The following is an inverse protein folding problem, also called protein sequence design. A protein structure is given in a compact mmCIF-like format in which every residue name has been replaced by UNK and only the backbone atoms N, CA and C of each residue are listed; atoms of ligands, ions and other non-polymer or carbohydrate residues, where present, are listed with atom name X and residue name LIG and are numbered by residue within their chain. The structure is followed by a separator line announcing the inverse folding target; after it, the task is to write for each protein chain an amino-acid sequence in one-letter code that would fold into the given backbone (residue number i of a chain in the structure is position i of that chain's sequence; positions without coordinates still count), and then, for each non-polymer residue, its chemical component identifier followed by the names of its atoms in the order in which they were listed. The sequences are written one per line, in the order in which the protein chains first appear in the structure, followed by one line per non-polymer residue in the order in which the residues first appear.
data_IF_133616334827
#
_entry.id   IF_133616334827
#
_cell.length_a   1.000
_cell.length_b   1.000
_cell.length_c   1.000
_cell.angle_alpha   90.00
_cell.angle_beta   90.00
_cell.angle_gamma   90.00
#
_symmetry.space_group_name_H-M   'P 1'
#
loop_
_entity.id
_entity.type
_entity.pdbx_description
1 polymer ?
#
# COMPACT_ATOMS: atom_id res chain seq x y z
N UNK A 1 12.59 -15.65 23.31
CA UNK A 1 11.33 -14.95 23.20
C UNK A 1 10.92 -13.60 22.92
N UNK A 2 10.55 -12.80 21.82
CA UNK A 2 10.37 -11.34 21.52
C UNK A 2 9.11 -11.03 21.40
N UNK A 3 8.38 -11.83 22.31
CA UNK A 3 7.02 -10.78 21.94
C UNK A 3 6.86 -8.98 21.37
N UNK A 4 6.80 -9.04 20.13
CA UNK A 4 6.39 -7.93 19.83
C UNK A 4 4.93 -7.18 19.98
N UNK A 5 5.00 -6.38 20.74
CA UNK A 5 3.84 -5.68 21.35
C UNK A 5 3.25 -4.80 20.24
N UNK A 6 2.33 -5.48 19.43
CA UNK A 6 1.38 -4.47 18.52
C UNK A 6 0.81 -3.31 18.95
N UNK A 7 1.44 -2.44 18.42
CA UNK A 7 0.87 -0.89 19.26
C UNK A 7 -0.46 -0.93 18.48
N UNK A 8 -1.12 -0.61 19.58
CA UNK A 8 -2.33 -0.40 19.79
C UNK A 8 -2.78 1.02 18.25
N UNK A 9 -3.60 0.29 17.39
CA UNK A 9 -3.74 0.53 15.86
C UNK A 9 -4.70 2.08 16.06
N UNK A 10 -4.60 3.42 16.85
CA UNK A 10 -5.20 4.84 16.80
C UNK A 10 -5.05 5.00 14.87
N UNK A 11 -5.92 5.52 15.18
CA UNK A 11 -6.79 5.59 13.50
C UNK A 11 -5.70 6.85 12.78
N UNK A 12 -4.90 6.45 12.03
CA UNK A 12 -4.30 7.48 11.44
C UNK A 12 -4.25 8.08 10.54
N UNK A 13 -3.22 9.58 10.25
CA UNK A 13 -4.35 10.42 9.98
C UNK A 13 -4.50 10.80 8.24
N UNK A 14 -5.45 11.63 8.51
CA UNK A 14 -6.29 11.27 6.82
C UNK A 14 -5.28 11.47 5.49
N UNK A 15 -4.22 11.61 6.15
CA UNK A 15 -3.10 11.98 4.87
C UNK A 15 -1.76 11.12 5.25
N UNK A 16 -2.24 9.80 5.70
CA UNK A 16 -0.86 8.71 6.30
C UNK A 16 -0.08 8.24 5.40
N UNK A 17 1.04 8.09 4.92
CA UNK A 17 1.72 7.77 3.74
C UNK A 17 1.86 6.01 4.24
N UNK A 18 0.67 5.38 3.79
CA UNK A 18 1.31 3.83 3.84
C UNK A 18 2.07 2.96 3.25
N UNK A 19 2.19 3.64 1.86
CA UNK A 19 2.60 3.15 0.65
C UNK A 19 4.03 3.69 1.22
N UNK A 20 4.59 4.72 1.26
CA UNK A 20 6.16 4.98 1.96
C UNK A 20 6.36 4.26 2.86
N UNK A 21 5.64 4.13 4.17
CA UNK A 21 5.79 3.23 4.99
C UNK A 21 6.07 1.88 5.11
N UNK A 22 5.76 1.23 4.37
CA UNK A 22 5.73 -0.03 3.88
C UNK A 22 7.02 0.09 3.20
N UNK A 23 7.23 0.98 1.92
CA UNK A 23 8.39 0.80 1.28
C UNK A 23 9.70 0.93 2.22
N UNK A 24 9.70 2.01 3.25
CA UNK A 24 10.84 2.02 3.74
C UNK A 24 10.95 1.03 4.97
N UNK A 25 9.72 0.29 5.67
CA UNK A 25 9.99 -1.04 6.19
C UNK A 25 10.59 -2.34 5.45
N UNK A 26 10.59 -2.47 4.10
CA UNK A 26 11.02 -3.28 2.88
C UNK A 26 11.71 -3.33 2.70
N UNK A 27 12.81 -1.68 2.61
CA UNK A 27 14.32 -1.52 1.88
C UNK A 27 15.32 -1.88 3.28
N UNK A 28 14.82 -1.33 4.38
CA UNK A 28 15.15 -1.67 5.81
C UNK A 28 15.38 -2.79 6.16
N UNK A 29 14.68 -4.02 5.31
CA UNK A 29 14.81 -5.34 6.02
C UNK A 29 13.50 -5.83 7.14
N UNK A 30 13.06 -4.88 7.57
CA UNK A 30 12.18 -5.37 8.89
C UNK A 30 11.21 -6.03 8.09
N UNK A 31 10.28 -6.21 7.06
CA UNK A 31 9.66 -7.18 6.41
C UNK A 31 10.25 -7.67 5.36
N UNK A 32 10.41 -8.97 5.66
CA UNK A 32 11.21 -9.70 4.36
C UNK A 32 9.76 -10.08 3.42
N UNK A 33 10.62 -10.05 2.55
CA UNK A 33 9.92 -10.18 1.26
C UNK A 33 10.77 -10.37 -0.19
N UNK A 34 10.08 -10.46 -1.29
CA UNK A 34 10.55 -11.14 -2.31
C UNK A 34 11.53 -9.83 -2.89
N UNK A 35 12.57 -10.24 -4.12
CA UNK A 35 13.36 -9.27 -4.61
C UNK A 35 12.55 -8.60 -4.82
N UNK A 36 11.34 -8.95 -6.15
CA UNK A 36 10.66 -7.98 -7.19
C UNK A 36 10.07 -7.18 -5.93
N UNK A 37 9.23 -7.51 -4.80
CA UNK A 37 8.84 -6.07 -4.08
C UNK A 37 9.82 -5.17 -3.18
N UNK A 38 10.68 -5.98 -3.08
CA UNK A 38 12.27 -5.27 -2.76
C UNK A 38 12.39 -3.95 -3.85
N UNK A 39 12.50 -4.25 -5.14
CA UNK A 39 12.52 -3.19 -6.02
C UNK A 39 11.29 -2.48 -6.37
N UNK A 40 10.03 -3.22 -6.49
CA UNK A 40 9.30 -2.43 -6.41
C UNK A 40 8.86 -0.92 -5.24
N UNK A 41 9.46 -1.15 -4.16
CA UNK A 41 9.61 -0.59 -2.86
C UNK A 41 10.56 1.04 -3.07
N UNK A 42 12.02 -0.09 -3.42
CA UNK A 42 12.84 0.89 -4.21
C UNK A 42 12.87 1.96 -4.64
N UNK A 43 12.11 1.11 -5.77
CA UNK A 43 11.65 2.34 -7.27
C UNK A 43 10.63 3.37 -6.19
N UNK A 44 9.18 3.13 -5.83
CA UNK A 44 8.69 4.02 -5.02
C UNK A 44 9.26 5.35 -4.27
N UNK A 45 10.38 4.69 -3.78
CA UNK A 45 11.30 5.73 -3.10
C UNK A 45 11.87 6.91 -3.63
N UNK A 46 12.63 6.22 -4.71
CA UNK A 46 13.36 6.78 -6.11
C UNK A 46 12.34 7.95 -6.64
N UNK A 47 11.21 6.86 -7.17
CA UNK A 47 10.51 7.95 -7.92
C UNK A 47 9.72 9.62 -6.86
N UNK A 48 9.85 8.83 -5.32
CA UNK A 48 9.74 10.06 -4.40
C UNK A 48 10.48 11.41 -4.72
N UNK A 49 11.51 11.07 -4.98
CA UNK A 49 12.61 11.90 -4.80
C UNK A 49 12.91 13.24 -6.43
N UNK A 50 12.67 12.16 -7.47
CA UNK A 50 12.45 12.81 -8.73
C UNK A 50 11.10 12.84 -9.10
N UNK A 51 10.22 13.43 -8.51
CA UNK A 51 9.09 13.49 -8.96
C UNK A 51 8.62 14.86 -9.71
N UNK A 52 9.65 15.90 -8.75
CA UNK A 52 9.81 16.75 -9.95
C UNK A 52 9.96 17.21 -11.35
N UNK A 53 10.71 15.90 -11.61
CA UNK A 53 11.37 15.59 -13.40
C UNK A 53 10.81 15.25 -13.51
N UNK A 54 9.65 14.20 -12.78
CA UNK A 54 8.27 12.99 -13.81
C UNK A 54 7.34 13.79 -13.88
N UNK A 55 6.70 13.43 -15.01
CA UNK A 55 4.94 13.91 -14.92
C UNK A 55 3.92 13.49 -14.38
N UNK A 56 4.34 12.56 -12.93
CA UNK A 56 3.52 12.30 -12.44
C UNK A 56 3.81 12.52 -10.64
N UNK A 57 3.14 12.73 -10.09
CA UNK A 57 3.16 13.48 -8.59
C UNK A 57 2.34 12.24 -7.38
N UNK A 58 3.17 12.65 -6.80
CA UNK A 58 2.88 11.72 -5.69
C UNK A 58 1.29 12.00 -4.67
N UNK A 59 0.26 11.34 -4.59
CA UNK A 59 -0.69 12.01 -3.91
C UNK A 59 -1.28 11.18 -2.38
N UNK A 60 -0.85 11.08 -1.75
CA UNK A 60 -0.93 10.19 -0.63
C UNK A 60 -2.38 9.99 0.22
N UNK A 61 -3.00 11.75 -0.42
CA UNK A 61 -4.53 11.68 -0.07
C UNK A 61 -5.36 10.75 -0.28
N UNK A 62 -5.48 10.66 -1.94
CA UNK A 62 -6.22 9.90 -3.22
C UNK A 62 -5.59 7.90 -2.76
N UNK A 63 -4.33 8.28 -2.18
CA UNK A 63 -4.14 6.49 -1.81
C UNK A 63 -4.74 6.47 -0.56
N UNK A 64 -4.78 7.25 0.65
CA UNK A 64 -5.41 6.99 2.09
C UNK A 64 -6.79 6.89 1.31
N UNK A 65 -7.89 7.93 1.08
CA UNK A 65 -9.04 7.16 0.45
C UNK A 65 -9.22 6.30 -0.12
N UNK A 66 -9.20 5.76 -0.79
CA UNK A 66 -9.05 4.47 -1.54
C UNK A 66 -8.74 3.52 -0.49
N UNK A 67 -7.48 3.47 0.44
CA UNK A 67 -7.04 2.47 1.09
C UNK A 67 -8.57 2.35 2.25
N UNK A 68 -9.25 3.73 2.58
CA UNK A 68 -9.90 3.76 3.32
C UNK A 68 -11.61 3.28 2.99
N UNK A 69 -11.76 3.24 1.84
CA UNK A 69 -13.16 2.97 0.91
C UNK A 69 -12.68 1.46 0.98
N UNK A 70 -11.58 0.68 1.19
CA UNK A 70 -11.22 -0.75 0.85
C UNK A 70 -11.53 -1.23 2.34
N UNK A 71 -11.16 -0.98 3.02
CA UNK A 71 -11.46 -1.29 4.74
C UNK A 71 -12.75 -0.76 4.72
N UNK A 72 -13.37 -0.10 4.45
CA UNK A 72 -15.16 -0.10 4.68
C UNK A 72 -15.58 -1.30 3.88
N UNK A 73 -15.11 -1.83 2.87
CA UNK A 73 -15.74 -2.95 2.37
C UNK A 73 -16.37 -3.97 3.54
N UNK A 74 -17.12 -4.70 3.67
CA UNK A 74 -17.10 -5.97 4.51
C UNK A 74 -17.21 -7.02 3.72
N UNK A 75 -16.59 -7.76 4.51
CA UNK A 75 -16.37 -9.12 3.84
C UNK A 75 -17.83 -9.85 3.49
N UNK A 76 -17.77 -10.32 2.30
CA UNK A 76 -19.22 -11.14 1.86
C UNK A 76 -19.29 -11.95 2.56
N UNK A 77 -18.96 -12.44 3.19
CA UNK A 77 -18.94 -14.16 3.96
C UNK A 77 -19.13 -13.92 5.46
N UNK A 78 -18.58 -12.39 6.51
CA UNK A 78 -18.53 -12.82 7.68
C UNK A 78 -19.19 -11.49 8.16
N UNK A 79 -19.61 -10.41 7.03
CA UNK A 79 -20.08 -9.20 7.37
C UNK A 79 -19.16 -8.15 8.40
N UNK A 80 -17.92 -8.42 8.65
CA UNK A 80 -17.14 -7.87 9.44
C UNK A 80 -15.89 -7.07 8.50
N UNK A 81 -15.27 -5.72 8.50
CA UNK A 81 -14.71 -5.37 8.59
C UNK A 81 -13.41 -5.72 8.77
N UNK A 82 -12.51 -6.39 7.68
CA UNK A 82 -11.17 -6.91 7.91
C UNK A 82 -10.01 -5.67 7.74
N UNK A 83 -9.15 -5.11 8.55
CA UNK A 83 -8.28 -4.40 8.52
C UNK A 83 -7.56 -4.69 7.61
N UNK A 84 -7.15 -4.15 6.37
CA UNK A 84 -5.90 -4.59 5.27
C UNK A 84 -4.44 -4.48 6.02
N UNK A 85 -4.32 -5.62 5.44
CA UNK A 85 -2.64 -6.03 6.08
C UNK A 85 -1.49 -5.02 4.76
N UNK A 86 -0.67 -4.29 5.64
CA UNK A 86 0.23 -3.38 5.54
C UNK A 86 0.82 -3.56 3.52
N UNK A 87 0.97 -4.97 3.25
CA UNK A 87 1.19 -5.09 1.73
C UNK A 87 -0.17 -5.10 0.63
N UNK A 88 -1.23 -5.31 1.47
CA UNK A 88 -2.58 -4.97 0.54
C UNK A 88 -2.83 -3.76 0.26
N UNK A 89 -2.50 -2.43 1.13
CA UNK A 89 -2.46 -0.83 1.67
C UNK A 89 -1.44 -0.53 0.76
N UNK A 90 -0.53 -1.09 0.92
CA UNK A 90 1.15 -0.72 -0.45
C UNK A 90 0.45 -0.71 -1.92
N UNK A 91 -0.26 -1.86 -2.37
CA UNK A 91 -0.59 -2.57 -3.32
C UNK A 91 -1.43 -1.51 -3.89
N UNK A 92 -2.48 -1.36 -3.42
CA UNK A 92 -4.11 -0.19 -3.24
C UNK A 92 -2.85 1.51 -3.64
N UNK A 93 -2.47 1.31 -2.58
CA UNK A 93 -1.54 2.92 -2.22
C UNK A 93 -0.61 2.93 -3.32
N UNK A 94 0.10 2.18 -3.69
CA UNK A 94 0.61 2.15 -5.07
C UNK A 94 0.24 2.44 -6.53
N UNK A 95 -1.17 1.99 -6.61
CA UNK A 95 -1.93 2.38 -7.84
C UNK A 95 -2.70 3.21 -8.05
N UNK A 96 -3.19 4.02 -7.06
CA UNK A 96 -3.98 4.70 -6.99
C UNK A 96 -2.99 6.42 -6.50
N UNK A 97 -2.64 6.13 -5.87
CA UNK A 97 -1.27 7.11 -5.43
C UNK A 97 -0.49 8.20 -6.23
N UNK A 98 -0.01 7.11 -7.78
CA UNK A 98 0.19 8.04 -8.71
C UNK A 98 -0.41 8.37 -9.74
N UNK A 99 -0.42 9.70 -9.30
CA UNK A 99 -0.94 10.32 -10.31
C UNK A 99 -0.36 11.52 -11.27
N UNK A 100 -1.23 11.56 -12.67
CA UNK A 100 -0.14 12.78 -13.71
C UNK A 100 -1.09 14.38 -13.15
N UNK A 101 -0.88 15.31 -14.00
CA UNK A 101 -1.05 16.60 -13.91
C UNK A 101 -2.86 16.81 -14.05
N UNK A 102 -2.96 15.75 -15.00
CA UNK A 102 -4.98 15.27 -15.44
C UNK A 102 -4.94 15.01 -14.37
N UNK A 103 -4.71 13.76 -13.48
CA UNK A 103 -5.61 13.40 -12.26
C UNK A 103 -5.20 11.70 -12.54
N UNK A 104 -4.90 11.17 -14.13
CA UNK A 104 -4.72 9.92 -14.46
C UNK A 104 -3.94 9.22 -13.71
N UNK A 105 -4.47 7.89 -13.73
CA UNK A 105 -3.07 7.17 -13.00
C UNK A 105 -1.75 6.44 -13.75
N UNK A 106 -0.91 6.93 -13.31
CA UNK A 106 0.19 5.92 -13.83
C UNK A 106 0.33 4.65 -13.80
N UNK A 107 -0.28 4.00 -13.06
CA UNK A 107 -0.37 2.54 -13.31
C UNK A 107 -1.69 2.02 -13.56
N UNK A 108 -2.08 1.73 -14.37
CA UNK A 108 -3.46 1.11 -15.37
C UNK A 108 -3.48 -0.59 -14.58
N UNK A 109 -2.73 -1.13 -14.81
CA UNK A 109 -2.59 -2.80 -14.73
C UNK A 109 -1.45 -2.57 -13.62
N UNK A 110 -2.08 -4.10 -12.73
CA UNK A 110 -1.19 -4.38 -11.51
C UNK A 110 -1.36 -5.81 -11.95
N UNK A 111 0.21 -6.76 -11.46
CA UNK A 111 0.31 -8.22 -11.52
C UNK A 111 1.03 -8.33 -10.14
N UNK A 112 -0.35 -9.08 -9.37
CA UNK A 112 0.14 -9.40 -8.21
C UNK A 112 -0.12 -10.98 -7.85
N UNK A 113 1.16 -11.56 -7.30
CA UNK A 113 1.51 -12.81 -7.26
C UNK A 113 1.66 -13.20 -5.94
N UNK A 114 0.36 -13.85 -5.41
CA UNK A 114 0.68 -14.04 -3.41
C UNK A 114 0.22 -15.90 -3.05
N UNK A 115 1.06 -16.55 -2.31
CA UNK A 115 1.14 -17.72 -2.23
C UNK A 115 -0.07 -18.01 -1.84
N UNK A 116 -0.81 -19.30 -2.07
CA UNK A 116 -2.23 -19.85 -1.83
C UNK A 116 -2.15 -19.48 -0.24
N UNK A 117 -3.47 -19.21 0.16
CA UNK A 117 -4.05 -19.02 1.07
C UNK A 117 -3.99 -17.34 1.88
N UNK A 118 -3.05 -16.61 1.50
CA UNK A 118 -3.08 -15.02 1.69
C UNK A 118 -3.72 -14.00 0.68
N UNK A 119 -4.57 -14.20 -0.37
CA UNK A 119 -5.94 -13.53 -1.08
C UNK A 119 -6.65 -14.09 -0.86
N UNK A 120 -7.10 -15.07 -0.10
CA UNK A 120 -8.64 -15.09 0.48
C UNK A 120 -9.46 -14.04 1.15
N UNK A 121 -9.53 -13.10 0.71
CA UNK A 121 -10.69 -11.72 0.98
C UNK A 121 -12.17 -12.47 0.40
N UNK A 122 -12.02 -13.52 -0.14
CA UNK A 122 -13.92 -14.03 -0.85
C UNK A 122 -13.66 -15.64 -1.14
N UNK A 123 -13.33 -16.03 -0.04
CA UNK A 123 -13.30 -17.62 -0.48
C UNK A 123 -15.02 -17.63 0.49
#
# INVERSE_FOLDING_TARGET
MVTATRPAVGRPPKNYDWATEYATKVVSGEIITSKKNIASAKRHLDDLKVQNTLNYEWRPDRAAKVIKFVEMLPDTKTGKPMPLMLFQKYIVGSLYGWVDSEGNRRFTKAYISTARKQGNIFA
#
